data_IF_692441402836
#
_entry.id   IF_692441402836
#
_cell.length_a   1.000
_cell.length_b   1.000
_cell.length_c   1.000
_cell.angle_alpha   90.00
_cell.angle_beta   90.00
_cell.angle_gamma   90.00
#
_symmetry.space_group_name_H-M   'P 1'
#
loop_
_entity.id
_entity.type
_entity.pdbx_description
1 polymer ?
#
# COMPACT_ATOMS: atom_id res chain seq x y z
N UNK A 1 1.41 -14.84 30.08
CA UNK A 1 0.36 -14.83 28.80
C UNK A 1 -0.39 -15.49 28.50
N UNK A 2 -0.39 -16.71 28.81
CA UNK A 2 -1.15 -17.98 28.37
C UNK A 2 -2.57 -17.83 29.31
N UNK A 3 -2.50 -17.00 30.51
CA UNK A 3 -3.76 -17.04 31.24
C UNK A 3 -4.17 -15.51 30.82
N UNK A 4 -3.26 -14.53 30.81
CA UNK A 4 -4.46 -13.27 30.80
C UNK A 4 -4.82 -13.43 29.33
N UNK A 5 -3.77 -13.21 28.06
CA UNK A 5 -4.29 -12.85 26.66
C UNK A 5 -5.88 -13.50 26.57
N UNK A 6 -5.89 -14.70 27.02
CA UNK A 6 -7.43 -15.46 26.49
C UNK A 6 -8.60 -14.24 27.45
N UNK A 7 -8.57 -13.42 28.47
CA UNK A 7 -8.71 -12.90 29.29
C UNK A 7 -9.45 -11.65 28.53
N UNK A 8 -8.06 -11.20 27.46
CA UNK A 8 -8.10 -9.76 27.23
C UNK A 8 -8.99 -9.96 25.60
N UNK A 9 -8.70 -11.18 25.24
CA UNK A 9 -9.06 -11.41 24.17
C UNK A 9 -10.92 -11.81 24.26
N UNK A 10 -11.44 -12.22 25.41
CA UNK A 10 -12.61 -12.14 25.69
C UNK A 10 -13.14 -10.61 26.09
N UNK A 11 -12.89 -9.95 26.49
CA UNK A 11 -12.72 -8.36 26.79
C UNK A 11 -12.95 -8.16 25.25
N UNK A 12 -12.37 -7.86 24.23
CA UNK A 12 -12.39 -7.17 22.69
C UNK A 12 -13.36 -7.92 22.19
N UNK A 13 -13.81 -9.90 22.97
CA UNK A 13 -15.16 -9.68 22.29
C UNK A 13 -16.57 -9.55 22.65
N UNK A 14 -16.30 -9.51 23.53
CA UNK A 14 -18.22 -8.40 24.10
C UNK A 14 -17.81 -7.06 24.10
N UNK A 15 -16.92 -6.52 24.23
CA UNK A 15 -17.01 -5.18 23.89
C UNK A 15 -16.57 -4.48 22.42
N UNK A 16 -17.51 -5.43 21.48
CA UNK A 16 -17.14 -5.30 19.86
C UNK A 16 -16.93 -3.42 19.12
N UNK A 17 -18.07 -2.67 20.12
CA UNK A 17 -18.18 -1.50 19.93
C UNK A 17 -17.43 -0.45 20.65
N UNK A 18 -16.72 -0.55 21.19
CA UNK A 18 -15.76 -0.21 22.28
C UNK A 18 -14.80 0.42 21.74
N UNK A 19 -14.62 1.54 20.81
CA UNK A 19 -13.55 2.24 19.91
C UNK A 19 -12.12 2.11 20.54
N UNK A 20 -12.31 2.66 22.12
CA UNK A 20 -11.19 3.24 22.86
C UNK A 20 -10.50 1.97 23.51
N UNK A 21 -11.19 0.58 23.95
CA UNK A 21 -10.94 -0.35 24.47
C UNK A 21 -10.16 -1.28 23.00
N UNK A 22 -10.59 -1.17 21.23
CA UNK A 22 -9.65 -1.86 20.38
C UNK A 22 -8.52 -0.98 20.55
N UNK A 23 -8.11 0.51 20.33
CA UNK A 23 -7.33 1.46 19.81
C UNK A 23 -6.07 0.82 21.13
N UNK A 24 -6.53 0.57 22.37
CA UNK A 24 -5.23 1.02 23.43
C UNK A 24 -4.75 -1.13 23.46
N UNK A 25 -5.57 -2.04 22.70
CA UNK A 25 -5.41 -2.93 22.35
C UNK A 25 -4.35 -3.24 21.21
N UNK A 26 -4.93 -2.39 20.74
CA UNK A 26 -4.26 -2.01 19.35
C UNK A 26 -2.89 -2.20 19.46
N UNK A 27 -2.62 -0.86 19.96
CA UNK A 27 -1.35 -0.61 20.48
C UNK A 27 -0.49 -1.09 21.49
N UNK A 28 -0.94 -2.34 22.01
CA UNK A 28 -0.23 -2.72 23.19
C UNK A 28 0.34 -3.83 22.33
N UNK A 29 -0.99 -4.71 21.74
CA UNK A 29 -0.45 -6.05 20.71
C UNK A 29 0.88 -5.32 20.04
N UNK A 30 0.86 -4.21 19.42
CA UNK A 30 2.25 -3.33 18.32
C UNK A 30 3.41 -3.30 19.24
N UNK A 31 2.87 -2.87 20.69
CA UNK A 31 4.06 -2.41 20.98
C UNK A 31 4.67 -3.73 21.79
N UNK A 32 4.14 -4.94 22.15
CA UNK A 32 4.93 -6.38 22.30
C UNK A 32 4.98 -6.94 21.23
N UNK A 33 4.81 -6.88 19.75
CA UNK A 33 5.20 -7.67 18.79
C UNK A 33 6.61 -6.69 18.25
N UNK A 34 6.77 -5.63 18.48
CA UNK A 34 7.88 -4.86 18.25
C UNK A 34 9.46 -4.81 19.21
N UNK A 35 8.91 -5.46 20.55
CA UNK A 35 9.75 -5.37 21.86
C UNK A 35 10.41 -6.36 21.28
N UNK A 36 11.18 -6.53 20.32
CA UNK A 36 12.55 -8.14 20.17
C UNK A 36 13.21 -8.72 21.58
N UNK A 37 13.26 -7.60 22.23
CA UNK A 37 13.94 -8.11 24.02
C UNK A 37 12.57 -9.30 24.46
N UNK A 38 11.39 -9.01 24.34
CA UNK A 38 10.45 -9.46 25.01
C UNK A 38 10.02 -11.06 24.28
N UNK A 39 9.69 -10.57 23.06
CA UNK A 39 9.06 -11.47 21.77
C UNK A 39 10.85 -12.97 22.06
N UNK A 40 11.97 -12.44 21.91
CA UNK A 40 13.04 -13.73 22.26
C UNK A 40 13.13 -14.19 23.37
N UNK A 41 12.76 -13.43 24.37
CA UNK A 41 12.38 -14.26 25.25
C UNK A 41 11.38 -15.31 25.84
N UNK A 42 10.15 -14.91 25.18
CA UNK A 42 9.23 -15.88 25.29
C UNK A 42 8.78 -16.47 23.72
N UNK A 43 9.21 -18.03 24.06
CA UNK A 43 8.65 -18.82 22.11
C UNK A 43 7.65 -18.89 22.00
N UNK A 44 6.89 -17.99 20.82
CA UNK A 44 5.76 -18.13 20.10
C UNK A 44 4.86 -16.67 20.31
N UNK A 45 5.54 -16.27 21.35
CA UNK A 45 4.77 -15.04 21.71
C UNK A 45 4.92 -13.85 20.45
N UNK A 46 5.34 -13.85 19.78
CA UNK A 46 5.45 -13.71 18.24
C UNK A 46 3.89 -13.98 17.49
N UNK A 47 3.61 -15.59 17.64
CA UNK A 47 3.10 -15.91 16.59
C UNK A 47 1.39 -15.94 17.31
N UNK A 48 1.36 -15.78 18.83
CA UNK A 48 0.23 -15.55 19.77
C UNK A 48 -0.21 -14.03 18.94
N UNK A 49 0.56 -13.15 19.09
CA UNK A 49 0.37 -11.37 19.44
C UNK A 49 -0.69 -11.70 17.75
N UNK A 50 0.26 -11.93 16.81
CA UNK A 50 -0.14 -11.95 15.56
C UNK A 50 -1.45 -12.70 14.80
N UNK A 51 -1.65 -13.63 15.46
CA UNK A 51 -2.90 -14.37 15.81
C UNK A 51 -4.05 -13.77 16.52
N UNK A 52 -3.64 -12.84 17.31
CA UNK A 52 -4.30 -11.62 17.79
C UNK A 52 -5.00 -10.78 17.09
N UNK A 53 -3.93 -9.87 16.34
CA UNK A 53 -4.04 -9.00 15.64
C UNK A 53 -5.20 -9.56 14.84
N UNK A 54 -5.03 -10.58 13.87
CA UNK A 54 -5.85 -11.06 12.99
C UNK A 54 -7.01 -11.38 12.53
N UNK A 55 -6.79 -12.18 14.30
CA UNK A 55 -8.37 -12.40 14.66
C UNK A 55 -9.23 -11.31 14.88
N UNK A 56 -9.11 -9.80 15.23
CA UNK A 56 -9.52 -8.99 15.85
C UNK A 56 -9.98 -7.78 14.47
N UNK A 57 -9.06 -8.11 13.45
CA UNK A 57 -9.04 -7.84 11.79
C UNK A 57 -10.12 -7.96 11.58
N UNK A 58 -10.63 -9.28 11.23
CA UNK A 58 -12.02 -10.23 11.13
C UNK A 58 -12.58 -10.07 11.65
N UNK A 59 -12.79 -10.20 12.71
CA UNK A 59 -13.65 -9.74 13.92
C UNK A 59 -14.59 -8.35 13.86
N UNK A 60 -13.52 -7.19 13.61
CA UNK A 60 -13.91 -6.17 13.78
C UNK A 60 -14.31 -5.26 12.40
N UNK A 61 -14.82 -6.19 11.69
CA UNK A 61 -15.16 -6.15 10.16
C UNK A 61 -15.91 -4.82 9.94
N UNK A 62 -17.11 -4.75 11.00
CA UNK A 62 -18.24 -3.77 10.89
C UNK A 62 -18.00 -2.52 11.59
N UNK A 63 -17.22 -2.34 12.58
CA UNK A 63 -16.62 -1.62 13.18
C UNK A 63 -15.53 -0.78 12.83
N UNK A 64 -15.48 0.47 13.74
CA UNK A 64 -14.65 1.54 13.33
C UNK A 64 -13.51 1.10 13.52
N UNK A 65 -13.63 0.17 14.61
CA UNK A 65 -12.11 -0.45 16.00
C UNK A 65 -11.06 -1.10 14.83
N UNK A 66 -11.78 -1.68 13.67
CA UNK A 66 -10.82 -2.78 12.36
C UNK A 66 -10.04 -2.05 11.51
N UNK A 67 -10.26 -0.47 11.21
CA UNK A 67 -8.81 0.42 10.69
C UNK A 67 -7.74 0.69 12.41
N UNK A 68 -8.25 0.62 13.42
CA UNK A 68 -6.94 0.36 14.30
C UNK A 68 -6.22 -0.58 14.34
N UNK A 69 -6.30 -2.24 13.71
CA UNK A 69 -5.96 -3.44 13.94
C UNK A 69 -5.70 -3.54 12.18
N UNK A 70 -5.99 -2.75 10.96
CA UNK A 70 -5.48 -3.21 10.18
C UNK A 70 -3.96 -2.02 10.23
N UNK A 71 -3.96 -0.54 10.47
CA UNK A 71 -2.92 -0.24 10.73
C UNK A 71 -1.85 -1.00 11.44
N UNK A 72 -1.92 -1.51 12.78
CA UNK A 72 -1.77 -2.08 13.51
C UNK A 72 -0.76 -3.12 12.34
N UNK A 73 -1.36 -3.77 11.96
CA UNK A 73 -0.71 -4.92 10.51
C UNK A 73 0.05 -4.43 10.43
N UNK A 74 -0.42 -3.04 9.25
CA UNK A 74 0.98 -2.63 8.62
C UNK A 74 1.99 -2.28 8.94
N UNK A 75 2.08 -2.12 10.47
CA UNK A 75 2.97 -1.36 11.43
C UNK A 75 4.02 -2.15 11.51
N UNK A 76 3.49 -3.79 11.99
CA UNK A 76 4.31 -5.25 12.48
C UNK A 76 4.78 -5.64 11.70
N UNK A 77 3.91 -5.63 10.15
CA UNK A 77 4.33 -6.30 8.82
C UNK A 77 6.37 -6.40 8.56
N UNK A 78 6.81 -5.88 9.29
CA UNK A 78 8.65 -5.47 8.91
C UNK A 78 9.74 -6.83 9.66
N UNK A 79 8.42 -7.05 10.59
CA UNK A 79 9.49 -8.08 12.12
C UNK A 79 7.93 -9.49 11.78
N UNK A 80 7.86 -9.58 10.93
CA UNK A 80 6.65 -10.85 10.20
C UNK A 80 7.53 -11.86 9.38
N UNK A 81 7.77 -13.43 10.01
CA UNK A 81 8.60 -14.00 9.07
C UNK A 81 7.70 -13.99 7.51
N UNK A 82 8.19 -14.71 6.61
CA UNK A 82 7.74 -14.08 4.78
C UNK A 82 6.73 -15.36 4.81
N UNK A 83 6.88 -16.87 5.57
CA UNK A 83 5.41 -18.00 5.53
C UNK A 83 4.65 -17.53 5.92
N UNK A 84 4.62 -16.54 7.28
CA UNK A 84 2.96 -15.88 7.81
C UNK A 84 3.10 -14.66 7.25
N UNK A 85 3.44 -13.95 6.44
CA UNK A 85 3.27 -12.53 5.42
C UNK A 85 2.04 -13.38 4.18
N UNK A 86 2.51 -14.63 3.83
CA UNK A 86 2.33 -15.11 2.69
C UNK A 86 1.24 -15.95 3.07
N UNK A 87 0.92 -16.70 4.03
CA UNK A 87 -0.49 -17.82 4.30
C UNK A 87 -1.07 -16.62 4.66
N UNK A 88 -0.76 -15.58 5.82
CA UNK A 88 -1.68 -14.77 6.63
C UNK A 88 -2.16 -13.03 6.16
N UNK A 89 -1.11 -12.72 5.62
CA UNK A 89 -1.64 -11.22 6.30
C UNK A 89 -1.35 -10.74 4.43
N UNK A 90 -1.06 -11.71 3.09
CA UNK A 90 -1.52 -11.00 2.13
C UNK A 90 -2.87 -11.57 1.37
N UNK A 91 -3.53 -12.80 2.42
CA UNK A 91 -4.57 -12.52 1.91
C UNK A 91 -5.69 -11.56 2.48
N UNK A 92 -4.99 -11.02 3.78
CA UNK A 92 -5.48 -10.50 4.33
C UNK A 92 -5.75 -8.78 3.44
N UNK A 93 -4.77 -8.27 2.96
CA UNK A 93 -4.60 -7.36 1.96
C UNK A 93 -5.32 -6.79 1.23
N UNK A 94 -5.23 -8.48 0.35
CA UNK A 94 -6.12 -8.66 -1.20
C UNK A 94 -7.39 -8.34 -0.64
N UNK A 95 -7.86 -9.14 -0.11
CA UNK A 95 -9.37 -9.25 0.67
C UNK A 95 -10.02 -7.72 1.09
N UNK A 96 -9.26 -6.77 2.22
CA UNK A 96 -9.10 -5.46 2.25
C UNK A 96 -9.46 -4.64 1.12
N UNK A 97 -8.79 -5.14 -0.25
CA UNK A 97 -8.66 -4.03 -1.58
C UNK A 97 -10.05 -4.61 -2.01
N UNK A 98 -10.96 -5.30 -2.16
CA UNK A 98 -12.05 -5.77 -2.68
C UNK A 98 -12.57 -4.61 -2.86
N UNK A 99 -13.55 -4.12 -4.18
CA UNK A 99 -14.90 -3.16 -4.07
C UNK A 99 -15.84 -3.00 -2.99
N UNK A 100 -16.09 -4.52 -2.57
CA UNK A 100 -17.27 -4.36 -2.17
C UNK A 100 -16.88 -3.58 -0.28
N UNK A 101 -15.31 -3.59 0.28
CA UNK A 101 -15.34 -2.97 1.01
C UNK A 101 -15.06 -1.62 1.16
N UNK A 102 -15.56 -1.13 2.75
CA UNK A 102 -15.10 0.61 3.06
C UNK A 102 -14.21 1.25 2.45
N UNK A 103 -14.58 2.30 1.68
CA UNK A 103 -12.85 3.39 1.41
C UNK A 103 -11.81 3.44 2.44
N UNK A 104 -11.97 3.34 3.73
CA UNK A 104 -11.39 3.13 4.49
C UNK A 104 -9.97 2.48 4.47
N UNK A 105 -10.54 0.78 4.23
CA UNK A 105 -10.51 -0.08 4.50
C UNK A 105 -9.31 -0.04 3.19
N UNK A 106 -9.92 0.03 1.85
CA UNK A 106 -9.09 -0.36 0.86
C UNK A 106 -7.78 0.56 0.67
N UNK A 107 -8.25 2.11 1.32
CA UNK A 107 -6.77 2.95 1.23
C UNK A 107 -6.00 2.39 2.34
N UNK A 108 -6.19 1.65 3.74
CA UNK A 108 -5.60 0.70 4.54
C UNK A 108 -4.62 -0.31 3.41
N UNK A 109 -5.74 -1.03 2.58
CA UNK A 109 -4.82 -1.95 1.75
C UNK A 109 -3.72 -1.55 0.77
N UNK A 110 -3.86 -0.31 0.21
CA UNK A 110 -2.60 0.12 -0.46
C UNK A 110 -1.63 0.22 0.57
N UNK A 111 -1.74 0.56 1.39
CA UNK A 111 -0.34 0.73 2.70
C UNK A 111 0.22 -0.54 2.84
N UNK A 112 -0.97 -2.05 3.07
CA UNK A 112 -0.70 -3.12 3.24
C UNK A 112 0.22 -3.54 2.08
N UNK A 113 -0.24 -3.00 0.73
CA UNK A 113 0.68 -3.39 -0.62
C UNK A 113 2.25 -2.92 -0.32
N UNK A 114 2.08 -1.23 0.06
CA UNK A 114 3.66 -1.13 -0.15
C UNK A 114 4.69 -2.23 0.77
N UNK A 115 3.47 -2.15 2.39
CA UNK A 115 4.81 -2.69 3.32
C UNK A 115 5.46 -4.48 2.57
N UNK A 116 4.13 -4.96 1.77
CA UNK A 116 4.41 -6.06 1.18
C UNK A 116 5.00 -6.34 0.23
N UNK A 117 4.85 -4.95 -0.97
CA UNK A 117 6.30 -4.84 -1.73
C UNK A 117 7.69 -5.31 -1.33
N UNK A 118 8.25 -5.04 -0.19
CA UNK A 118 9.26 -4.57 0.45
C UNK A 118 9.97 -6.05 1.28
N UNK A 119 8.89 -6.95 1.07
CA UNK A 119 9.27 -8.33 1.41
C UNK A 119 9.09 -9.78 0.38
N UNK A 120 8.17 -9.37 -0.46
CA UNK A 120 7.58 -10.43 -0.68
C UNK A 120 8.51 -10.61 -2.48
N UNK A 121 8.63 -11.70 -2.81
CA UNK A 121 9.45 -12.35 -4.15
C UNK A 121 8.39 -11.54 -5.34
N UNK A 122 9.47 -10.78 -6.36
CA UNK A 122 8.57 -10.69 -7.52
C UNK A 122 7.76 -11.21 -7.88
N UNK A 123 7.69 -12.53 -8.34
CA UNK A 123 6.57 -13.39 -8.58
C UNK A 123 5.31 -13.20 -7.84
N UNK A 124 5.38 -12.99 -6.58
CA UNK A 124 4.22 -12.82 -5.51
C UNK A 124 3.67 -11.34 -5.51
N UNK A 125 4.79 -10.45 -6.31
CA UNK A 125 4.13 -9.15 -6.20
C UNK A 125 3.49 -8.98 -7.50
N UNK A 126 4.10 -9.66 -9.33
CA UNK A 126 3.94 -9.50 -10.39
C UNK A 126 2.37 -10.33 -9.83
N UNK A 127 2.20 -11.40 -9.52
CA UNK A 127 0.56 -11.88 -9.60
C UNK A 127 -0.24 -11.65 -8.49
N UNK A 128 -0.02 -11.21 -7.64
CA UNK A 128 -1.36 -10.76 -6.45
C UNK A 128 -1.09 -9.19 -6.23
N UNK A 129 0.17 -8.51 -6.38
CA UNK A 129 -0.21 -7.18 -5.64
C UNK A 129 -0.39 -6.45 -6.83
N UNK A 130 0.41 -6.48 -8.01
CA UNK A 130 -0.24 -5.30 -9.35
C UNK A 130 -0.79 -5.90 -9.79
N UNK A 131 -1.88 -7.07 -9.90
CA UNK A 131 -3.17 -6.99 -10.57
C UNK A 131 -4.12 -5.95 -9.37
N UNK A 132 -4.21 -6.18 -8.20
CA UNK A 132 -4.50 -5.32 -7.31
C UNK A 132 -4.59 -4.16 -7.38
N UNK A 133 -3.09 -3.60 -7.24
CA UNK A 133 -2.81 -2.55 -7.99
C UNK A 133 -3.61 -1.72 -8.86
N UNK A 134 -3.86 -2.27 -9.86
CA UNK A 134 -4.51 -1.99 -11.59
C UNK A 134 -6.15 -1.51 -10.97
N UNK A 135 -6.49 -2.91 -9.89
CA UNK A 135 -7.85 -2.45 -9.70
C UNK A 135 -8.37 -1.58 -8.69
N UNK A 136 -7.07 -0.87 -7.67
CA UNK A 136 -7.37 -0.14 -7.17
C UNK A 136 -7.14 1.23 -7.86
N UNK A 137 -6.17 1.70 -8.82
CA UNK A 137 -6.36 2.56 -9.86
C UNK A 137 -7.36 3.16 -10.46
N UNK A 138 -8.29 1.90 -10.83
CA UNK A 138 -9.80 2.25 -11.02
C UNK A 138 -10.93 2.58 -10.39
N UNK A 139 -10.67 2.44 -8.94
CA UNK A 139 -11.36 2.73 -7.91
C UNK A 139 -12.28 3.98 -8.09
N UNK A 140 -13.75 3.59 -8.05
CA UNK A 140 -15.01 4.80 -7.63
C UNK A 140 -14.03 6.10 -7.14
N UNK A 141 -13.27 5.82 -5.73
CA UNK A 141 -12.89 6.59 -4.63
C UNK A 141 -11.94 7.54 -5.15
N UNK A 142 -11.52 8.60 -5.26
CA UNK A 142 -10.26 9.48 -5.69
C UNK A 142 -9.40 9.10 -4.30
N UNK A 143 -9.89 8.88 -2.84
CA UNK A 143 -8.91 8.69 -1.83
C UNK A 143 -8.12 7.35 -2.11
N UNK A 144 -8.67 6.24 -2.87
CA UNK A 144 -8.35 5.09 -2.77
C UNK A 144 -7.35 5.16 -4.39
N UNK A 145 -7.90 5.70 -5.12
CA UNK A 145 -6.75 5.88 -6.16
C UNK A 145 -5.68 6.68 -6.09
N UNK A 146 -5.74 8.13 -5.33
CA UNK A 146 -4.59 8.91 -5.23
C UNK A 146 -4.02 8.06 -3.87
N UNK A 147 -4.09 7.50 -3.06
CA UNK A 147 -3.77 6.30 -2.70
C UNK A 147 -2.69 5.73 -3.04
N UNK A 148 -3.61 4.49 -3.75
CA UNK A 148 -2.56 3.39 -4.54
C UNK A 148 -1.35 4.44 -5.26
N UNK A 149 -2.26 5.24 -6.16
CA UNK A 149 -0.88 6.44 -7.08
C UNK A 149 0.13 6.46 -6.43
N UNK A 150 0.64 6.61 -4.72
CA UNK A 150 1.71 7.22 -4.03
C UNK A 150 2.57 5.97 -3.94
N UNK A 151 2.20 4.36 -4.26
CA UNK A 151 2.40 3.47 -3.93
C UNK A 151 2.90 2.26 -5.06
N UNK A 152 3.05 3.24 -6.49
CA UNK A 152 2.99 2.53 -7.36
C UNK A 152 4.81 2.28 -7.68
N UNK A 153 5.25 3.19 -7.23
CA UNK A 153 6.54 3.25 -7.31
C UNK A 153 7.52 1.71 -6.12
N UNK A 154 6.94 1.47 -5.44
CA UNK A 154 7.25 0.52 -4.53
C UNK A 154 7.14 -1.07 -5.34
N UNK A 155 6.47 -0.69 -6.08
CA UNK A 155 5.76 -2.00 -7.21
C UNK A 155 6.67 -2.17 -8.23
N UNK A 156 6.93 -0.74 -8.79
CA UNK A 156 7.81 -1.66 -10.24
C UNK A 156 9.13 -1.73 -9.54
N UNK A 157 9.39 -1.09 -8.52
CA UNK A 157 11.16 -1.59 -7.39
C UNK A 157 10.78 -2.56 -7.01
N UNK A 158 9.62 -3.36 -7.23
CA UNK A 158 9.86 -5.07 -6.05
C UNK A 158 9.38 -6.18 -7.89
N UNK A 159 8.75 -5.53 -8.71
CA UNK A 159 8.82 -6.38 -10.01
C UNK A 159 10.31 -7.00 -10.51
N UNK A 160 11.14 -5.76 -10.02
CA UNK A 160 12.50 -6.15 -10.61
C UNK A 160 12.44 -6.59 -12.36
N UNK A 161 11.31 -6.26 -13.10
CA UNK A 161 11.54 -6.51 -14.71
C UNK A 161 11.24 -5.52 -15.14
N UNK A 162 11.64 -4.97 -16.64
CA UNK A 162 11.25 -3.80 -16.87
C UNK A 162 9.87 -3.81 -18.12
N UNK A 163 10.05 -5.29 -18.16
CA UNK A 163 8.95 -5.76 -18.97
C UNK A 163 7.33 -5.77 -18.46
N UNK A 164 7.68 -6.60 -17.11
CA UNK A 164 6.20 -6.31 -16.34
C UNK A 164 6.32 -5.13 -15.83
N UNK A 165 7.15 -3.93 -15.34
CA UNK A 165 6.66 -2.71 -15.33
C UNK A 165 5.54 -2.26 -16.18
N UNK A 166 6.55 -2.21 -17.51
CA UNK A 166 5.49 -2.18 -18.81
C UNK A 166 4.53 -2.40 -18.88
N UNK A 167 4.26 -3.47 -18.83
CA UNK A 167 2.60 -4.56 -18.68
C UNK A 167 1.55 -3.97 -17.87
N UNK A 168 2.25 -4.19 -16.72
CA UNK A 168 1.77 -3.94 -15.32
C UNK A 168 1.03 -2.83 -14.89
N UNK A 169 2.10 -1.83 -15.12
CA UNK A 169 1.88 -0.72 -14.12
C UNK A 169 1.89 0.52 -15.33
N UNK A 170 2.62 0.76 -16.50
CA UNK A 170 1.95 1.71 -17.33
C UNK A 170 0.81 2.43 -17.32
N UNK A 171 -0.36 1.07 -17.76
CA UNK A 171 -1.91 1.54 -17.55
C UNK A 171 -2.50 1.95 -16.90
N UNK A 172 -2.07 2.31 -15.33
CA UNK A 172 -2.37 2.79 -14.37
C UNK A 172 -1.80 4.52 -14.09
N UNK A 173 -0.10 4.46 -14.53
CA UNK A 173 0.42 5.51 -14.96
C UNK A 173 -0.55 7.00 -15.75
N UNK A 174 -0.98 5.93 -16.96
CA UNK A 174 -1.28 6.80 -18.12
C UNK A 174 -3.10 7.58 -17.55
N UNK A 175 -3.58 6.18 -16.66
CA UNK A 175 -4.82 6.62 -16.24
C UNK A 175 -4.76 7.85 -15.37
N UNK A 176 -4.40 7.22 -13.80
CA UNK A 176 -4.38 8.30 -12.68
C UNK A 176 -3.37 9.78 -13.51
N UNK A 177 -2.72 9.85 -14.34
CA UNK A 177 -2.12 11.05 -14.67
C UNK A 177 -3.18 12.22 -15.38
N UNK A 178 -4.11 11.18 -16.36
CA UNK A 178 -5.52 12.15 -16.29
C UNK A 178 -6.75 12.02 -15.34
N UNK A 179 -6.84 11.70 -14.03
CA UNK A 179 -7.48 12.15 -13.39
C UNK A 179 -8.46 12.93 -13.25
N UNK A 180 -9.81 13.26 -13.13
CA UNK A 180 -10.36 14.40 -13.08
C UNK A 180 -10.14 14.90 -11.33
N UNK A 181 -9.76 13.68 -10.57
CA UNK A 181 -9.33 14.76 -9.25
C UNK A 181 -7.77 15.28 -9.20
N UNK A 182 -7.67 16.72 -9.05
CA UNK A 182 -6.22 17.04 -8.53
C UNK A 182 -5.45 16.51 -7.84
N UNK A 183 -6.03 15.65 -6.50
CA UNK A 183 -5.05 15.21 -5.61
C UNK A 183 -4.11 13.80 -6.21
N UNK A 184 -5.02 13.18 -6.87
CA UNK A 184 -4.53 11.98 -7.25
C UNK A 184 -4.08 12.18 -8.85
N UNK A 185 -3.51 13.18 -9.69
CA UNK A 185 -2.46 13.68 -10.22
C UNK A 185 -1.76 14.39 -9.42
N UNK A 186 -1.70 15.47 -8.38
CA UNK A 186 -0.72 15.57 -7.50
C UNK A 186 0.29 14.27 -7.37
N UNK A 187 -0.63 13.21 -6.82
CA UNK A 187 -0.08 11.93 -6.25
C UNK A 187 0.89 11.04 -7.50
N UNK A 188 0.24 10.62 -8.19
CA UNK A 188 0.92 9.64 -9.60
C UNK A 188 2.07 10.77 -10.06
N UNK A 189 2.14 12.56 -10.39
CA UNK A 189 3.10 12.91 -10.97
C UNK A 189 4.44 13.21 -10.19
N UNK A 190 4.30 13.07 -8.34
CA UNK A 190 5.60 12.51 -7.94
C UNK A 190 5.57 11.20 -7.95
N UNK A 191 4.78 10.20 -7.88
CA UNK A 191 5.39 8.74 -7.99
C UNK A 191 5.92 8.27 -9.30
N UNK A 192 5.45 9.03 -10.62
CA UNK A 192 6.19 8.56 -12.05
C UNK A 192 7.59 8.59 -11.52
N UNK A 193 8.17 9.55 -11.45
CA UNK A 193 9.74 10.12 -10.93
C UNK A 193 10.50 8.66 -10.36
N UNK A 194 9.71 8.07 -9.26
CA UNK A 194 9.89 6.95 -8.57
C UNK A 194 10.23 5.49 -9.53
N UNK A 195 8.78 5.84 -10.35
CA UNK A 195 8.90 4.69 -11.19
C UNK A 195 9.82 4.52 -12.61
N UNK A 196 10.00 6.13 -13.27
CA UNK A 196 11.33 5.73 -14.11
C UNK A 196 12.38 4.50 -14.41
N UNK A 197 13.07 4.66 -13.30
CA UNK A 197 14.66 3.73 -13.43
C UNK A 197 14.03 2.37 -13.99
N UNK A 198 12.83 1.99 -13.56
CA UNK A 198 12.00 0.47 -13.60
C UNK A 198 11.72 0.53 -15.17
N UNK A 199 11.58 1.42 -15.99
CA UNK A 199 10.73 1.28 -17.07
C UNK A 199 11.91 0.65 -18.07
N UNK A 200 11.58 0.31 -19.45
CA UNK A 200 12.51 -0.08 -20.54
C UNK A 200 12.55 1.35 -21.09
N UNK A 201 13.51 1.56 -22.05
CA UNK A 201 14.22 2.68 -22.83
C UNK A 201 12.83 3.11 -23.74
N UNK A 202 12.35 2.10 -24.15
CA UNK A 202 11.48 1.72 -25.07
C UNK A 202 10.03 2.02 -24.38
N UNK A 203 9.38 1.63 -23.37
CA UNK A 203 8.78 2.38 -22.50
C UNK A 203 8.46 3.80 -22.18
N UNK A 204 9.60 4.07 -21.84
CA UNK A 204 9.87 5.65 -21.42
C UNK A 204 10.05 6.71 -22.58
N UNK A 205 10.64 5.94 -24.22
CA UNK A 205 10.35 6.96 -25.26
C UNK A 205 8.79 6.88 -25.81
N UNK A 206 8.25 5.59 -26.23
CA UNK A 206 6.62 5.57 -26.54
C UNK A 206 5.69 6.21 -25.56
N UNK A 207 5.68 5.93 -24.18
CA UNK A 207 4.49 6.36 -23.76
C UNK A 207 4.61 7.12 -22.09
N UNK A 208 6.08 6.96 -21.56
CA UNK A 208 6.19 8.14 -20.28
C UNK A 208 6.35 9.41 -20.98
N UNK A 209 7.33 9.38 -21.76
CA UNK A 209 7.50 11.27 -22.38
C UNK A 209 6.31 11.56 -22.73
N UNK A 210 6.05 10.55 -23.52
CA UNK A 210 4.67 11.32 -23.96
C UNK A 210 3.56 12.00 -23.41
N UNK A 211 3.56 11.21 -22.00
CA UNK A 211 2.67 11.39 -21.14
C UNK A 211 2.85 12.24 -20.01
N UNK A 212 4.33 12.69 -19.74
CA UNK A 212 4.81 13.68 -18.72
C UNK A 212 4.88 14.99 -19.73
N UNK A 213 5.01 15.25 -21.09
CA UNK A 213 4.56 16.53 -21.84
C UNK A 213 3.37 16.49 -21.69
N UNK A 214 2.01 15.82 -22.23
CA UNK A 214 0.42 15.60 -21.81
C UNK A 214 0.58 16.44 -20.21
N UNK A 215 0.75 15.89 -19.55
CA UNK A 215 0.63 16.07 -17.91
C UNK A 215 0.85 17.55 -17.64
N UNK A 216 2.06 17.93 -18.00
CA UNK A 216 2.74 18.97 -17.86
C UNK A 216 2.08 20.06 -18.83
N UNK A 217 1.53 19.79 -19.89
CA UNK A 217 0.76 20.81 -20.82
C UNK A 217 -0.71 21.06 -20.11
N UNK A 218 -1.14 20.18 -19.64
CA UNK A 218 -2.24 19.84 -18.65
C UNK A 218 -2.11 20.96 -17.53
N UNK A 219 -1.12 20.29 -16.71
CA UNK A 219 -0.95 21.75 -15.43
C UNK A 219 -0.76 22.92 -16.13
N UNK A 220 0.14 23.40 -16.90
CA UNK A 220 0.00 25.42 -17.63
C UNK A 220 -1.19 25.45 -17.50
N UNK A 221 -2.40 24.95 -18.02
CA UNK A 221 -3.38 25.02 -19.26
C UNK A 221 -4.21 25.51 -17.43
N UNK A 222 -4.41 24.49 -16.62
CA UNK A 222 -5.09 24.12 -15.36
C UNK A 222 -4.77 25.20 -14.70
N UNK A 223 -3.68 25.70 -14.27
CA UNK A 223 -3.05 26.44 -13.24
C UNK A 223 -3.17 25.73 -11.91
N UNK A 224 -3.24 24.50 -11.98
CA UNK A 224 -3.72 23.77 -10.54
C UNK A 224 -2.50 23.71 -9.46
N UNK A 225 -2.46 22.82 -8.73
CA UNK A 225 -1.72 22.51 -7.64
C UNK A 225 -0.02 21.24 -8.42
N UNK A 226 -0.89 20.72 -9.43
CA UNK A 226 0.10 19.81 -10.41
C UNK A 226 1.27 20.93 -10.96
N UNK A 227 1.09 21.96 -11.62
CA UNK A 227 2.11 22.85 -11.71
C UNK A 227 3.18 23.03 -10.83
N UNK A 228 2.90 22.74 -9.38
CA UNK A 228 4.12 23.02 -8.70
C UNK A 228 4.68 21.31 -8.50
N UNK A 229 3.88 20.96 -8.31
CA UNK A 229 4.54 18.71 -8.87
C UNK A 229 5.22 18.80 -10.04
N UNK A 230 5.12 19.01 -11.06
CA UNK A 230 5.35 18.83 -12.60
C UNK A 230 7.47 19.74 -11.98
N UNK A 231 6.92 21.40 -12.03
CA UNK A 231 8.23 21.72 -11.78
C UNK A 231 9.40 21.05 -10.58
N UNK A 232 8.74 20.33 -9.32
CA UNK A 232 8.91 19.87 -8.22
C UNK A 232 10.42 18.88 -8.82
N UNK A 233 9.39 18.07 -9.99
CA UNK A 233 10.03 16.59 -10.18
C UNK A 233 10.69 16.51 -11.56
N UNK A 234 10.71 17.75 -12.36
CA UNK A 234 11.30 18.38 -13.41
C UNK A 234 12.83 17.29 -13.01
N UNK A 235 13.61 17.75 -12.73
CA UNK A 235 14.78 17.56 -12.46
C UNK A 235 15.16 15.95 -12.41
N UNK A 236 14.74 15.56 -11.73
CA UNK A 236 14.75 13.91 -11.51
C UNK A 236 14.10 13.21 -12.60
N UNK A 237 12.56 14.09 -13.67
CA UNK A 237 12.41 13.55 -14.83
C UNK A 237 13.34 13.03 -16.01
N UNK A 238 13.99 14.22 -15.72
CA UNK A 238 15.19 14.70 -16.82
C UNK A 238 16.72 13.99 -16.63
N UNK A 239 16.42 13.22 -15.75
CA UNK A 239 18.09 13.05 -14.95
C UNK A 239 17.57 10.67 -15.33
N UNK A 240 16.48 10.53 -15.28
CA UNK A 240 16.36 9.30 -15.16
C UNK A 240 16.25 8.79 -16.88
N UNK A 241 15.20 10.04 -17.68
CA UNK A 241 15.12 9.98 -19.43
C UNK A 241 16.16 10.35 -19.72
N UNK A 242 16.87 10.82 -19.53
CA UNK A 242 18.69 10.58 -20.07
C UNK A 242 19.18 9.49 -20.48
N UNK A 243 19.39 9.12 -19.90
CA UNK A 243 20.04 7.76 -19.85
C UNK A 243 18.77 6.31 -20.86
N UNK A 244 17.48 7.38 -21.35
CA UNK A 244 16.46 5.93 -22.04
C UNK A 244 16.35 6.64 -23.29
N UNK A 245 17.34 8.12 -23.87
CA UNK A 245 17.27 8.45 -24.90
C UNK A 245 18.36 8.07 -25.83
#
# INVERSE_FOLDING_TARGET
>A
IELVLPLIQKVLEEETANLDIHCEAAVTYKNIFRNTKLTSRFTGLTDIILSGILRNVARQKDNLSAAAWLETLVEVLDNVPLPAIKDSILPVALSQAEPTQRVQRRVIATKLIEKLCTVLPALDVRKELAPCAQMLAQDPNANVRGSIAQRLGFIAQSLHNANDCGTLLLPCLIELCKDDDVGVREAILNTVAICLPHFSKESSKSAIIPLLKKSTEQAVFLQDETLSVVAKNLGQWIYNLKVSV
#
